data_IF_608127231754
#
_entry.id   IF_608127231754
#
_cell.length_a   1.000
_cell.length_b   1.000
_cell.length_c   1.000
_cell.angle_alpha   90.00
_cell.angle_beta   90.00
_cell.angle_gamma   90.00
#
_symmetry.space_group_name_H-M   'P 1'
#
loop_
_entity.id
_entity.type
_entity.pdbx_description
1 polymer ?
#
# COMPACT_ATOMS: atom_id res chain seq x y z
N UNK A 1 -0.64 0.68 11.43
CA UNK A 1 0.91 0.87 10.99
C UNK A 1 1.17 1.01 9.74
N UNK A 2 0.37 1.34 8.85
CA UNK A 2 0.88 1.94 7.37
C UNK A 2 1.42 3.74 7.47
N UNK A 3 1.68 4.52 7.23
CA UNK A 3 2.17 4.90 7.05
C UNK A 3 1.47 6.57 5.81
N UNK A 4 0.64 7.25 5.49
CA UNK A 4 0.44 8.56 4.56
C UNK A 4 1.24 9.09 4.00
N UNK A 5 1.91 9.63 2.83
CA UNK A 5 2.97 10.06 2.61
C UNK A 5 1.97 11.04 1.31
N UNK A 6 1.54 12.32 1.92
CA UNK A 6 1.37 13.60 1.10
C UNK A 6 2.49 13.39 -0.14
N UNK A 7 2.64 14.70 -1.14
CA UNK A 7 3.27 15.08 -2.18
C UNK A 7 2.61 15.69 -2.79
N UNK A 8 3.46 17.08 -3.46
CA UNK A 8 3.32 17.68 -4.61
C UNK A 8 4.48 17.86 -5.95
N UNK A 9 4.00 17.58 -6.70
CA UNK A 9 5.17 17.25 -7.94
C UNK A 9 5.13 18.76 -8.94
N UNK A 10 6.84 18.93 -8.38
CA UNK A 10 7.08 20.41 -9.63
C UNK A 10 7.83 20.15 -10.89
N UNK A 11 7.71 21.08 -11.82
CA UNK A 11 8.08 20.97 -12.97
C UNK A 11 8.11 22.72 -13.01
N UNK A 12 9.89 22.76 -13.40
CA UNK A 12 10.12 24.27 -13.58
C UNK A 12 9.87 25.29 -12.63
N UNK A 13 9.50 24.85 -11.62
CA UNK A 13 9.14 25.48 -10.06
C UNK A 13 7.64 25.42 -9.80
N UNK A 14 7.02 25.10 -10.57
CA UNK A 14 5.10 24.90 -10.92
C UNK A 14 4.82 24.08 -10.21
N UNK A 15 3.61 23.97 -9.86
CA UNK A 15 2.95 22.49 -9.33
C UNK A 15 2.52 21.96 -9.99
N UNK A 16 2.80 20.19 -10.42
CA UNK A 16 1.89 20.15 -11.52
C UNK A 16 1.02 18.72 -11.46
N UNK A 17 0.99 18.46 -10.12
CA UNK A 17 0.56 17.15 -9.79
C UNK A 17 0.24 16.88 -7.82
N UNK A 18 -0.64 16.34 -7.36
CA UNK A 18 -0.51 16.27 -6.50
C UNK A 18 -1.17 14.67 -6.02
N UNK A 19 -0.98 13.76 -4.43
CA UNK A 19 -1.53 13.37 -4.03
C UNK A 19 -1.35 12.46 -2.95
N UNK A 20 -1.66 11.30 -2.69
CA UNK A 20 -0.83 10.76 -1.62
C UNK A 20 -0.72 9.21 -1.77
N UNK A 21 0.10 8.49 -1.10
CA UNK A 21 0.51 7.05 -0.69
C UNK A 21 0.49 6.63 0.84
N UNK A 22 -0.81 5.56 0.88
CA UNK A 22 -0.21 4.42 2.15
C UNK A 22 0.66 3.63 1.78
N UNK A 23 1.95 3.70 2.53
CA UNK A 23 3.03 3.26 2.66
C UNK A 23 3.07 1.85 3.47
N UNK A 24 3.03 0.33 3.79
CA UNK A 24 3.43 -0.36 3.95
C UNK A 24 4.41 -1.45 3.80
N UNK A 25 5.47 -1.45 4.35
CA UNK A 25 7.12 -2.06 3.68
C UNK A 25 7.04 -1.98 2.35
N UNK A 26 7.46 -3.20 1.83
CA UNK A 26 7.12 -3.22 0.37
C UNK A 26 6.07 -2.61 -0.88
N UNK A 27 4.77 -2.75 0.00
CA UNK A 27 3.50 -2.31 -0.42
C UNK A 27 3.58 -0.53 -0.77
N UNK A 28 2.56 -0.15 -1.65
CA UNK A 28 1.95 1.23 -1.68
C UNK A 28 0.77 1.25 -2.83
N UNK A 29 -0.35 1.90 -1.41
CA UNK A 29 -1.32 1.71 -2.49
C UNK A 29 -1.23 3.66 -2.82
N UNK A 30 -1.21 3.43 -4.40
CA UNK A 30 -0.64 4.91 -5.34
C UNK A 30 -1.98 5.59 -6.11
N UNK A 31 -2.48 6.41 -5.64
CA UNK A 31 -3.28 7.47 -6.62
C UNK A 31 -2.25 8.80 -6.99
N UNK A 32 -2.64 9.78 -7.99
CA UNK A 32 -1.73 10.79 -8.46
C UNK A 32 -2.97 11.46 -9.23
N UNK A 33 -3.04 12.28 -8.89
CA UNK A 33 -3.36 13.64 -9.51
C UNK A 33 -2.74 15.33 -10.40
N UNK A 34 -3.29 14.47 -11.55
CA UNK A 34 -2.29 15.64 -12.64
C UNK A 34 -3.34 16.86 -12.94
N UNK A 35 -2.75 18.17 -12.51
CA UNK A 35 -3.94 19.45 -13.27
C UNK A 35 -3.88 19.24 -14.53
N UNK A 36 -5.44 18.90 -14.82
CA UNK A 36 -5.96 19.65 -16.35
C UNK A 36 -4.72 20.01 -17.51
N UNK A 37 -4.57 21.53 -17.34
CA UNK A 37 -3.09 21.93 -18.21
C UNK A 37 -1.76 21.09 -17.89
N UNK A 38 -1.93 20.34 -17.07
CA UNK A 38 -0.44 19.94 -17.43
C UNK A 38 -0.59 18.16 -17.94
N UNK A 39 -2.02 17.77 -17.78
CA UNK A 39 -2.58 16.28 -18.30
C UNK A 39 -1.87 16.36 -20.20
N UNK A 40 -0.75 15.37 -20.61
CA UNK A 40 -0.75 14.87 -21.54
C UNK A 40 0.24 14.29 -21.79
N UNK A 41 1.51 14.39 -23.05
CA UNK A 41 2.55 13.55 -23.27
C UNK A 41 3.46 13.40 -21.95
N UNK A 42 3.93 14.20 -21.27
CA UNK A 42 4.83 14.19 -19.63
C UNK A 42 4.26 13.70 -18.68
N UNK A 43 2.89 13.25 -18.44
CA UNK A 43 1.88 12.51 -17.87
C UNK A 43 3.06 11.44 -17.23
N UNK A 44 3.01 11.15 -18.07
CA UNK A 44 3.82 9.59 -18.11
C UNK A 44 5.08 9.70 -17.34
N UNK A 45 6.06 10.13 -17.67
CA UNK A 45 7.34 10.55 -17.44
C UNK A 45 6.97 11.04 -15.99
N UNK A 46 6.47 11.75 -15.52
CA UNK A 46 6.32 12.14 -14.23
C UNK A 46 5.45 11.22 -13.05
N UNK A 47 4.91 10.26 -13.70
CA UNK A 47 4.33 9.50 -12.86
C UNK A 47 5.68 8.24 -12.67
N UNK A 48 6.24 8.32 -13.58
CA UNK A 48 7.07 6.75 -13.32
C UNK A 48 8.35 7.35 -12.31
N UNK A 49 8.76 8.96 -12.29
CA UNK A 49 9.57 9.80 -11.61
C UNK A 49 9.05 9.77 -10.20
N UNK A 50 7.64 9.88 -9.95
CA UNK A 50 7.30 9.29 -8.65
C UNK A 50 7.46 7.61 -8.07
N UNK A 51 7.36 6.80 -8.83
CA UNK A 51 7.31 5.57 -8.62
C UNK A 51 8.77 5.70 -8.21
N UNK A 52 9.43 5.96 -8.81
CA UNK A 52 11.23 5.77 -8.78
C UNK A 52 11.65 6.62 -7.43
N UNK A 53 11.01 7.43 -6.91
CA UNK A 53 10.95 7.80 -5.75
C UNK A 53 10.65 7.15 -4.74
N UNK A 54 9.27 6.38 -4.58
CA UNK A 54 8.63 5.77 -3.85
C UNK A 54 9.88 4.49 -3.59
N UNK A 55 9.81 3.69 -4.87
CA UNK A 55 10.90 2.57 -4.98
C UNK A 55 12.42 2.84 -4.08
N UNK A 56 12.82 3.70 -4.46
CA UNK A 56 14.29 4.52 -3.67
C UNK A 56 14.34 4.67 -2.03
N UNK A 57 12.89 5.54 -1.88
CA UNK A 57 13.34 6.27 -0.54
C UNK A 57 12.64 5.20 0.32
N UNK A 58 11.27 5.01 0.17
CA UNK A 58 11.04 3.93 0.85
C UNK A 58 10.64 2.20 0.31
N UNK A 59 11.63 2.02 -0.19
CA UNK A 59 11.62 1.02 -0.64
C UNK A 59 10.56 -0.44 -1.27
N UNK A 60 9.51 0.26 -1.67
CA UNK A 60 8.49 -0.50 -2.51
C UNK A 60 9.03 -0.75 -3.38
N UNK A 61 8.60 -2.14 -3.61
CA UNK A 61 8.79 -3.19 -4.65
C UNK A 61 7.16 -3.53 -5.34
N UNK A 62 6.04 -3.08 -4.52
CA UNK A 62 4.38 -3.59 -4.81
C UNK A 62 3.66 -2.53 -5.20
N UNK A 63 2.97 -2.00 -6.09
CA UNK A 63 2.84 -0.74 -6.10
C UNK A 63 1.04 -0.83 -6.78
N UNK A 64 0.29 -0.54 -6.22
CA UNK A 64 -1.52 -1.01 -5.93
C UNK A 64 -2.27 0.61 -6.46
N UNK A 65 -3.07 0.36 -7.55
CA UNK A 65 -3.94 1.54 -7.99
C UNK A 65 -5.42 1.43 -7.74
N UNK A 66 -5.97 1.99 -7.02
CA UNK A 66 -7.58 1.20 -6.38
C UNK A 66 -8.49 1.48 -8.00
N UNK A 67 -9.35 1.05 -7.86
CA UNK A 67 -10.36 0.73 -9.19
C UNK A 67 -10.68 2.21 -9.36
N UNK A 68 -11.20 2.88 -8.11
CA UNK A 68 -11.51 4.15 -8.45
C UNK A 68 -10.81 5.27 -9.76
N UNK A 69 -9.46 5.30 -9.32
CA UNK A 69 -8.59 6.11 -10.20
C UNK A 69 -8.23 5.97 -11.60
N UNK A 70 -9.15 4.50 -11.81
CA UNK A 70 -9.53 4.20 -13.59
C UNK A 70 -10.75 3.79 -13.86
N UNK A 71 -11.67 4.32 -13.11
CA UNK A 71 -12.84 3.92 -13.34
C UNK A 71 -14.40 3.79 -12.52
N UNK A 72 -13.78 2.94 -11.56
CA UNK A 72 -15.23 3.16 -10.64
C UNK A 72 -16.11 3.47 -10.05
N UNK A 73 -16.85 4.09 -10.04
CA UNK A 73 -17.60 5.38 -9.76
C UNK A 73 -17.49 6.51 -10.28
N UNK A 74 -16.12 6.42 -11.36
CA UNK A 74 -15.73 7.50 -11.70
C UNK A 74 -15.58 7.99 -13.63
N UNK A 75 -16.71 8.14 -13.64
CA UNK A 75 -16.90 8.34 -15.18
C UNK A 75 -16.11 9.14 -16.53
N UNK A 76 -14.85 10.14 -15.45
CA UNK A 76 -13.70 10.40 -16.11
C UNK A 76 -12.78 9.43 -16.02
N UNK A 77 -13.01 8.61 -15.10
CA UNK A 77 -11.50 7.17 -15.75
C UNK A 77 -12.23 6.49 -16.59
N UNK A 78 -13.06 6.48 -16.69
CA UNK A 78 -13.17 5.29 -18.10
C UNK A 78 -13.42 6.61 -19.20
N UNK A 79 -13.68 7.02 -19.47
CA UNK A 79 -13.36 8.23 -20.37
C UNK A 79 -12.19 8.76 -21.26
N UNK A 80 -11.18 8.98 -20.11
CA UNK A 80 -10.05 9.08 -20.62
C UNK A 80 -9.08 7.70 -20.64
N UNK A 81 -9.83 6.79 -20.37
CA UNK A 81 -9.35 5.25 -20.49
C UNK A 81 -7.85 5.54 -19.85
N UNK A 82 -7.82 5.40 -18.68
CA UNK A 82 -7.25 5.96 -17.46
C UNK A 82 -6.56 4.18 -17.04
N UNK A 83 -7.23 3.61 -17.03
CA UNK A 83 -6.82 1.93 -17.34
C UNK A 83 -5.78 1.44 -18.09
N UNK A 84 -6.03 2.01 -19.46
CA UNK A 84 -4.53 1.54 -20.44
C UNK A 84 -3.22 2.42 -20.56
N UNK A 85 -3.63 3.58 -19.35
CA UNK A 85 -2.11 4.48 -18.58
C UNK A 85 -1.67 3.92 -18.10
N UNK A 86 -2.83 2.92 -16.92
CA UNK A 86 -1.48 2.24 -16.13
C UNK A 86 -0.92 0.93 -16.62
N UNK A 87 -2.14 0.31 -17.43
CA UNK A 87 -1.47 -0.79 -18.52
C UNK A 87 -0.27 -0.69 -19.19
N UNK A 88 -0.12 1.01 -19.81
CA UNK A 88 1.39 0.99 -20.49
C UNK A 88 2.43 1.11 -20.23
N UNK A 89 2.62 1.49 -18.62
CA UNK A 89 3.48 1.46 -17.79
C UNK A 89 3.82 -0.01 -16.92
N UNK A 90 3.70 -0.49 -17.49
CA UNK A 90 3.40 -2.36 -16.76
C UNK A 90 2.36 -2.41 -15.83
N UNK A 91 1.58 -1.92 -15.43
CA UNK A 91 -0.03 -2.28 -14.39
C UNK A 91 -0.33 -3.30 -14.94
N UNK A 92 -0.31 -4.27 -14.03
CA UNK A 92 -1.89 -5.44 -14.43
C UNK A 92 -2.93 -5.61 -13.67
N UNK A 93 -3.70 -5.55 -13.89
CA UNK A 93 -5.08 -6.23 -12.89
C UNK A 93 -4.33 -7.55 -11.91
N UNK A 94 -5.04 -7.33 -10.87
CA UNK A 94 -4.51 -8.40 -9.76
C UNK A 94 -5.41 -9.60 -10.03
N UNK A 95 -6.55 -9.42 -10.38
CA UNK A 95 -7.20 -10.75 -10.98
C UNK A 95 -6.94 -11.58 -12.43
N UNK A 96 -6.68 -12.87 -11.97
CA UNK A 96 -6.24 -13.47 -13.14
C UNK A 96 -7.24 -13.69 -14.48
N UNK A 97 -8.80 -13.56 -14.29
CA UNK A 97 -9.64 -13.06 -15.30
C UNK A 97 -9.42 -12.35 -16.36
N UNK A 98 -9.25 -10.92 -15.37
CA UNK A 98 -9.32 -9.70 -16.04
C UNK A 98 -8.23 -9.45 -16.56
N UNK A 99 -6.77 -10.23 -15.91
CA UNK A 99 -5.62 -10.04 -16.49
C UNK A 99 -6.23 -10.36 -17.98
N UNK A 100 -5.97 -11.79 -18.20
CA UNK A 100 -6.39 -12.44 -19.43
C UNK A 100 -7.50 -11.49 -19.90
N UNK A 101 -8.18 -10.63 -20.25
CA UNK A 101 -9.27 -10.11 -20.68
C UNK A 101 -7.99 -8.84 -21.32
N UNK A 102 -7.90 -8.34 -20.37
CA UNK A 102 -6.79 -7.32 -21.00
C UNK A 102 -5.82 -7.65 -21.71
N UNK A 103 -5.28 -8.36 -22.09
CA UNK A 103 -4.47 -9.34 -22.76
C UNK A 103 -5.10 -9.23 -24.01
N UNK A 104 -6.06 -9.64 -24.06
CA UNK A 104 -7.46 -9.93 -25.25
C UNK A 104 -7.30 -8.66 -25.43
N UNK A 105 -7.79 -7.72 -25.12
CA UNK A 105 -8.11 -6.25 -25.32
C UNK A 105 -6.98 -5.67 -26.17
N UNK A 106 -5.82 -6.03 -25.57
CA UNK A 106 -4.35 -5.33 -25.63
C UNK A 106 -4.06 -5.57 -26.93
N UNK A 107 -4.19 -7.28 -27.46
CA UNK A 107 -4.22 -7.81 -28.93
C UNK A 107 -4.61 -6.64 -29.97
N UNK A 108 -6.01 -6.71 -29.69
CA UNK A 108 -7.20 -6.28 -31.10
C UNK A 108 -6.49 -4.31 -30.86
N UNK A 109 -6.23 -3.89 -29.99
CA UNK A 109 -5.57 -2.70 -30.10
C UNK A 109 -3.72 -1.84 -30.68
N UNK A 110 -3.80 -3.92 -30.11
CA UNK A 110 -2.30 -3.51 -31.43
C UNK A 110 -2.84 -3.79 -33.18
N UNK A 111 -3.33 -4.49 -33.10
CA UNK A 111 -3.87 -5.19 -34.44
C UNK A 111 -4.38 -4.43 -35.05
N UNK A 112 -5.19 -3.25 -34.85
CA UNK A 112 -5.81 -1.90 -35.52
C UNK A 112 -5.79 -0.83 -34.48
N UNK A 113 -5.36 -0.03 -35.19
CA UNK A 113 -4.45 1.27 -34.42
C UNK A 113 -6.41 2.50 -33.83
N UNK A 114 -7.16 2.08 -34.88
CA UNK A 114 -8.48 2.37 -34.87
C UNK A 114 -9.14 1.92 -33.49
N UNK A 115 -9.15 0.73 -33.45
CA UNK A 115 -9.81 0.38 -32.34
C UNK A 115 -10.23 0.93 -31.23
N UNK A 116 -10.75 1.20 -30.14
CA UNK A 116 -10.93 1.02 -28.81
C UNK A 116 -12.07 0.08 -28.16
N UNK A 117 -11.34 0.13 -26.93
CA UNK A 117 -11.77 -0.46 -25.85
C UNK A 117 -13.39 -0.43 -25.73
N UNK A 118 -14.83 -0.76 -25.81
CA UNK A 118 -15.49 -0.79 -25.54
C UNK A 118 -15.69 -0.15 -23.72
N UNK A 119 -16.56 0.89 -23.30
CA UNK A 119 -16.89 1.54 -22.35
C UNK A 119 -17.44 0.10 -21.03
N UNK A 120 -18.10 -0.34 -21.82
CA UNK A 120 -18.77 -2.13 -20.57
C UNK A 120 -17.54 -2.45 -20.56
N UNK A 121 -16.51 -2.91 -20.94
CA UNK A 121 -15.37 -3.84 -20.88
C UNK A 121 -14.18 -3.12 -19.93
N UNK A 122 -14.33 -1.57 -20.51
CA UNK A 122 -13.63 -0.72 -19.11
C UNK A 122 -14.12 -0.81 -17.74
N UNK A 123 -15.48 -0.59 -17.75
CA UNK A 123 -15.84 -0.64 -16.26
C UNK A 123 -15.61 -1.86 -15.32
N UNK A 124 -15.97 -2.84 -16.35
CA UNK A 124 -15.36 -4.38 -16.11
C UNK A 124 -14.21 -4.53 -15.36
N UNK A 125 -12.74 -3.97 -15.98
CA UNK A 125 -11.59 -3.64 -15.71
C UNK A 125 -11.88 -3.31 -14.41
N UNK A 126 -12.59 -2.51 -13.40
CA UNK A 126 -13.09 -1.68 -12.37
C UNK A 126 -13.31 -2.81 -11.48
N UNK A 127 -13.46 -3.76 -11.80
CA UNK A 127 -13.82 -5.06 -10.13
C UNK A 127 -12.41 -5.52 -10.16
N UNK A 128 -11.29 -5.33 -10.38
CA UNK A 128 -10.02 -5.41 -9.50
C UNK A 128 -9.12 -4.33 -9.30
N UNK A 129 -8.49 -4.09 -8.76
CA UNK A 129 -6.86 -3.29 -8.54
C UNK A 129 -6.09 -3.65 -9.66
N UNK A 130 -5.38 -2.55 -9.78
CA UNK A 130 -3.86 -3.05 -10.59
C UNK A 130 -2.87 -2.85 -10.01
N UNK A 131 -1.59 -4.03 -10.39
CA UNK A 131 -0.52 -3.59 -9.26
C UNK A 131 0.90 -3.56 -10.54
N UNK A 132 1.67 -3.10 -10.32
CA UNK A 132 2.77 -3.18 -10.70
C UNK A 132 3.99 -3.35 -9.67
N UNK A 133 4.55 -4.59 -10.33
CA UNK A 133 5.30 -5.69 -9.20
C UNK A 133 7.11 -5.99 -9.99
N UNK A 134 7.99 -5.71 -9.60
CA UNK A 134 9.42 -6.38 -10.36
C UNK A 134 9.37 -7.84 -10.12
N UNK A 135 8.76 -8.28 -9.32
CA UNK A 135 9.14 -9.82 -8.68
C UNK A 135 7.54 -10.63 -8.42
N UNK A 136 7.66 -12.23 -8.63
CA UNK A 136 6.63 -13.03 -8.91
C UNK A 136 6.07 -12.79 -6.84
N UNK A 137 6.84 -12.20 -5.81
CA UNK A 137 6.85 -12.55 -4.34
C UNK A 137 5.47 -11.13 -4.41
N UNK A 138 4.74 -11.76 -3.72
CA UNK A 138 3.47 -11.27 -3.28
C UNK A 138 4.05 -10.83 -1.88
N UNK A 139 4.32 -9.15 -1.23
CA UNK A 139 4.79 -8.67 0.26
C UNK A 139 3.70 -8.84 0.93
N UNK A 140 3.65 -8.76 2.33
CA UNK A 140 2.57 -9.31 3.40
C UNK A 140 1.99 -7.81 3.04
N UNK A 141 0.29 -7.91 3.30
CA UNK A 141 -0.62 -7.19 2.77
C UNK A 141 -0.65 -6.33 4.20
N UNK A 142 -1.23 -5.23 4.16
CA UNK A 142 -2.14 -4.72 5.83
C UNK A 142 -3.40 -5.02 6.06
N UNK A 143 -3.84 -5.36 5.22
CA UNK A 143 -5.42 -6.27 5.04
C UNK A 143 -5.01 -8.04 5.70
N UNK A 144 -4.14 -8.61 4.90
CA UNK A 144 -3.86 -9.67 5.50
C UNK A 144 -3.57 -10.06 7.25
N UNK A 145 -2.70 -8.45 7.96
CA UNK A 145 -2.59 -8.57 9.23
C UNK A 145 -3.51 -8.38 10.33
N UNK A 146 -4.38 -7.53 9.52
CA UNK A 146 -5.77 -6.60 10.29
C UNK A 146 -6.65 -8.23 10.24
N UNK A 147 -6.52 -8.58 8.92
CA UNK A 147 -7.92 -10.16 9.25
C UNK A 147 -7.03 -11.32 10.39
N UNK A 148 -6.11 -11.43 10.83
CA UNK A 148 -5.65 -12.20 11.38
C UNK A 148 -5.51 -11.30 13.02
N UNK A 149 -5.66 -10.30 13.15
CA UNK A 149 -5.60 -9.38 14.10
C UNK A 149 -7.54 -9.79 14.69
N UNK A 150 -8.19 -9.42 13.55
CA UNK A 150 -9.69 -9.61 14.21
C UNK A 150 -9.92 -11.51 14.32
N UNK A 151 -9.76 -12.09 13.24
CA UNK A 151 -9.53 -13.98 13.70
C UNK A 151 -8.89 -13.95 14.88
N UNK A 152 -7.77 -13.73 15.78
CA UNK A 152 -7.41 -13.99 16.96
C UNK A 152 -8.19 -13.22 17.62
N UNK A 153 -8.77 -12.18 17.77
CA UNK A 153 -9.69 -11.14 18.75
C UNK A 153 -10.90 -12.09 18.78
N UNK A 154 -11.35 -12.61 17.71
CA UNK A 154 -12.85 -13.23 17.74
C UNK A 154 -12.65 -14.85 18.61
N UNK A 155 -11.30 -15.02 18.20
CA UNK A 155 -10.90 -16.79 18.28
C UNK A 155 -10.53 -16.84 19.90
N UNK A 156 -9.54 -16.18 20.53
CA UNK A 156 -9.12 -16.03 21.76
C UNK A 156 -9.65 -14.97 23.13
N UNK A 157 -10.42 -14.14 22.22
CA UNK A 157 -10.74 -13.16 22.88
C UNK A 157 -12.22 -12.58 23.00
N UNK A 158 -13.11 -14.08 22.55
CA UNK A 158 -14.61 -14.18 23.01
C UNK A 158 -15.04 -12.46 21.53
N UNK A 159 -14.27 -11.76 20.62
CA UNK A 159 -14.41 -10.72 19.81
C UNK A 159 -14.10 -9.20 20.75
N UNK A 160 -13.69 -9.18 22.37
CA UNK A 160 -13.72 -8.18 22.96
C UNK A 160 -12.39 -7.53 22.41
N UNK A 161 -12.27 -6.68 21.77
CA UNK A 161 -11.28 -5.28 21.46
C UNK A 161 -10.12 -5.32 22.84
N UNK A 162 -10.93 -4.39 23.78
CA UNK A 162 -10.21 -3.74 24.76
C UNK A 162 -9.42 -5.33 25.71
N UNK A 163 -9.87 -6.56 26.02
CA UNK A 163 -9.41 -7.54 26.64
C UNK A 163 -8.25 -7.73 25.82
N UNK A 164 -8.40 -7.60 24.32
CA UNK A 164 -7.36 -7.92 23.81
C UNK A 164 -6.10 -7.30 24.01
N UNK A 165 -6.54 -6.04 23.73
CA UNK A 165 -5.19 -4.84 23.99
C UNK A 165 -4.72 -4.90 25.23
N UNK A 166 -5.64 -5.20 26.15
CA UNK A 166 -5.02 -5.04 27.31
C UNK A 166 -3.98 -6.35 27.95
N UNK A 167 -4.88 -7.22 27.56
CA UNK A 167 -3.69 -8.53 27.59
C UNK A 167 -2.29 -8.70 26.51
N UNK A 168 -2.34 -7.99 24.96
CA UNK A 168 -1.87 -8.11 24.10
C UNK A 168 -0.45 -7.49 24.54
N UNK A 169 -0.88 -6.06 25.28
CA UNK A 169 0.11 -5.36 25.90
C UNK A 169 0.76 -5.52 26.97
N UNK A 170 0.31 -6.29 28.14
CA UNK A 170 1.04 -6.77 28.85
C UNK A 170 1.97 -7.97 28.98
N UNK A 171 1.58 -8.65 28.08
CA UNK A 171 2.28 -9.89 27.27
C UNK A 171 3.37 -8.90 26.69
N UNK A 172 3.58 -8.01 25.58
CA UNK A 172 4.49 -7.21 24.94
C UNK A 172 5.51 -6.66 25.71
N UNK A 173 4.73 -5.51 26.48
CA UNK A 173 5.64 -5.33 27.32
C UNK A 173 6.55 -6.00 28.60
N UNK A 174 6.29 -7.44 28.78
CA UNK A 174 6.97 -8.26 29.54
C UNK A 174 7.90 -9.00 28.87
N UNK A 175 7.63 -9.03 27.55
CA UNK A 175 9.17 -9.55 26.50
C UNK A 175 9.80 -8.52 26.18
N UNK A 176 9.60 -7.01 25.89
CA UNK A 176 10.31 -5.55 25.35
C UNK A 176 11.08 -5.29 26.55
N UNK A 177 10.53 -4.96 27.43
CA UNK A 177 10.84 -4.28 28.97
C UNK A 177 10.97 -2.65 28.34
N UNK A 178 10.03 -1.99 28.02
CA UNK A 178 9.70 -0.70 27.53
C UNK A 178 9.61 -0.14 29.21
N UNK A 179 9.99 1.08 29.54
CA UNK A 179 10.72 1.47 30.96
C UNK A 179 10.34 2.98 30.86
N UNK A 180 9.95 3.79 29.36
CA UNK A 180 9.96 5.07 29.75
C UNK A 180 8.05 5.03 29.44
N UNK A 181 7.83 6.38 30.12
CA UNK A 181 6.51 7.05 30.39
C UNK A 181 6.03 6.99 28.51
N UNK A 182 5.24 6.94 28.27
CA UNK A 182 4.75 6.59 26.60
C UNK A 182 3.37 8.29 26.51
N UNK A 183 3.70 8.94 25.45
CA UNK A 183 2.49 10.17 25.25
C UNK A 183 1.67 9.05 24.44
N UNK A 184 0.28 9.98 24.40
CA UNK A 184 -0.92 9.51 23.59
C UNK A 184 -0.83 8.95 22.04
N UNK A 185 0.16 9.25 21.55
CA UNK A 185 0.78 8.93 19.91
C UNK A 185 1.59 7.65 20.75
N UNK A 186 2.47 7.25 20.73
CA UNK A 186 3.14 6.38 21.50
C UNK A 186 2.16 5.15 21.84
N UNK A 187 1.42 5.54 22.46
CA UNK A 187 0.64 4.13 23.25
C UNK A 187 -0.56 3.78 21.94
N UNK A 188 -1.05 4.28 21.48
CA UNK A 188 -1.68 3.97 20.45
C UNK A 188 -0.72 3.50 19.75
N UNK A 189 0.62 3.21 19.37
CA UNK A 189 1.40 2.35 18.32
C UNK A 189 1.80 1.00 19.27
N UNK A 190 1.53 1.44 20.32
CA UNK A 190 1.77 0.17 21.55
C UNK A 190 1.14 -0.24 21.31
N UNK A 191 -0.25 -0.44 21.40
CA UNK A 191 -1.33 -1.00 21.06
C UNK A 191 -1.79 -1.55 19.89
N UNK A 192 -1.34 -1.09 18.72
CA UNK A 192 -1.10 -1.49 17.34
C UNK A 192 0.01 -2.79 17.54
N UNK A 193 1.29 -2.66 17.44
CA UNK A 193 2.81 -3.40 17.69
C UNK A 193 2.38 -4.34 18.14
N UNK A 194 1.56 -4.68 19.68
CA UNK A 194 0.82 -5.29 20.84
C UNK A 194 0.42 -6.98 20.26
N UNK A 195 -0.51 -5.60 19.22
CA UNK A 195 -1.64 -7.13 18.77
C UNK A 195 -1.13 -7.69 17.64
N UNK A 196 -0.10 -6.72 16.31
CA UNK A 196 0.66 -7.19 15.49
C UNK A 196 1.67 -8.73 15.80
N UNK A 197 2.24 -8.45 17.32
CA UNK A 197 2.78 -9.22 17.56
C UNK A 197 2.45 -10.55 17.80
N UNK A 198 1.50 -10.57 18.74
CA UNK A 198 0.36 -11.84 19.21
C UNK A 198 -0.16 -12.23 18.12
N UNK A 199 -0.97 -11.73 16.87
CA UNK A 199 -1.39 -12.08 15.52
C UNK A 199 -0.23 -12.76 14.62
N UNK A 200 1.09 -12.27 14.85
CA UNK A 200 2.11 -12.62 13.78
C UNK A 200 2.38 -13.72 14.53
N UNK A 201 2.66 -14.23 15.66
CA UNK A 201 3.51 -14.99 17.28
C UNK A 201 4.57 -14.89 17.19
N UNK A 202 5.25 -13.71 16.88
CA UNK A 202 6.44 -13.10 17.30
C UNK A 202 7.12 -13.55 18.50
N UNK A 203 7.65 -14.69 18.88
CA UNK A 203 8.32 -14.86 19.87
C UNK A 203 10.04 -14.73 19.94
N UNK A 204 10.57 -14.27 18.55
CA UNK A 204 12.23 -13.99 18.70
C UNK A 204 12.51 -12.45 19.10
N UNK A 205 13.41 -12.41 20.28
CA UNK A 205 13.55 -10.99 20.70
C UNK A 205 13.75 -10.12 19.88
N UNK A 206 14.65 -10.45 18.49
CA UNK A 206 15.00 -9.31 17.70
C UNK A 206 13.88 -8.46 16.69
N UNK A 207 12.93 -9.43 16.34
CA UNK A 207 11.66 -9.07 15.71
C UNK A 207 10.76 -7.80 16.68
N UNK A 208 10.67 -8.57 18.09
CA UNK A 208 9.91 -8.15 19.60
C UNK A 208 10.65 -6.60 19.56
N UNK A 209 12.02 -6.38 19.35
CA UNK A 209 13.39 -5.39 19.31
C UNK A 209 12.91 -3.98 18.34
N UNK A 210 12.40 -4.45 17.45
CA UNK A 210 12.27 -3.73 15.92
C UNK A 210 10.65 -2.98 16.09
N UNK A 211 9.70 -3.96 16.94
CA UNK A 211 8.42 -3.55 17.20
C UNK A 211 8.50 -2.61 18.02
N UNK A 212 9.32 -2.81 19.46
CA UNK A 212 9.58 -2.05 20.31
C UNK A 212 9.97 -0.32 20.00
N UNK A 213 11.34 -0.25 18.99
CA UNK A 213 11.88 0.59 18.31
C UNK A 213 10.46 1.70 17.73
N UNK A 214 9.61 0.77 16.94
CA UNK A 214 8.72 1.37 15.91
C UNK A 214 8.01 2.16 17.17
N UNK A 215 7.28 2.05 18.47
CA UNK A 215 6.82 2.92 18.91
C UNK A 215 7.51 4.56 19.55
N UNK A 216 8.85 4.43 19.46
CA UNK A 216 9.21 5.90 19.43
C UNK A 216 9.55 6.33 17.95
N UNK A 217 9.72 5.40 17.13
CA UNK A 217 9.98 6.60 15.53
C UNK A 217 9.06 6.64 15.04
N UNK A 218 7.89 5.64 15.17
CA UNK A 218 6.95 6.31 13.86
C UNK A 218 6.11 7.53 14.31
N UNK A 219 5.97 8.35 15.29
CA UNK A 219 5.10 9.77 15.45
C UNK A 219 6.15 10.42 14.98
N UNK A 220 7.66 10.49 14.71
CA UNK A 220 8.67 11.85 14.54
C UNK A 220 9.35 11.02 13.26
N UNK A 221 9.68 9.91 13.27
CA UNK A 221 10.57 9.84 11.82
C UNK A 221 10.08 8.70 11.10
N UNK A 222 9.50 9.26 9.63
CA UNK A 222 8.65 8.07 8.78
C UNK A 222 9.78 7.57 7.92
N UNK A 223 11.06 7.96 7.93
CA UNK A 223 12.10 7.34 7.17
C UNK A 223 12.55 6.25 7.92
N UNK A 224 12.57 6.75 9.55
CA UNK A 224 13.22 5.57 9.92
C UNK A 224 12.45 4.54 10.48
N UNK A 225 10.97 5.05 10.34
CA UNK A 225 9.85 3.86 10.89
C UNK A 225 9.85 2.92 9.70
N UNK A 226 9.74 3.44 8.29
CA UNK A 226 9.90 2.17 7.61
C UNK A 226 10.90 1.68 7.41
N UNK A 227 12.17 1.73 7.74
CA UNK A 227 13.42 1.12 7.57
C UNK A 227 12.96 -0.30 8.71
N UNK A 228 12.43 0.29 9.64
CA UNK A 228 12.48 -0.45 11.21
C UNK A 228 11.54 -1.94 10.35
N UNK A 229 9.97 -1.47 9.75
CA UNK A 229 8.80 -2.05 9.21
C UNK A 229 9.05 -3.13 8.21
N UNK A 230 10.18 -2.24 7.15
CA UNK A 230 10.70 -3.28 6.17
C UNK A 230 11.91 -4.52 6.99
N UNK A 231 12.76 -4.51 7.57
CA UNK A 231 13.41 -5.25 8.23
C UNK A 231 12.67 -5.98 9.28
N UNK A 232 11.24 -5.85 9.56
CA UNK A 232 10.93 -6.60 10.39
C UNK A 232 9.93 -7.58 9.38
N UNK A 233 9.64 -6.86 8.84
CA UNK A 233 8.47 -8.07 7.55
C UNK A 233 9.34 -8.77 6.92
N UNK A 234 10.39 -8.34 6.69
CA UNK A 234 11.61 -9.23 5.87
C UNK A 234 11.72 -10.83 6.84
N UNK A 235 11.43 -10.17 8.27
CA UNK A 235 11.90 -11.63 9.12
C UNK A 235 10.56 -12.42 8.84
N UNK A 236 9.53 -11.98 9.38
CA UNK A 236 8.18 -12.71 9.44
C UNK A 236 8.13 -13.23 8.37
N UNK A 237 8.67 -12.92 7.12
CA UNK A 237 7.50 -13.83 5.73
C UNK A 237 8.66 -14.43 5.16
N UNK A 238 10.19 -15.18 5.85
CA UNK A 238 10.87 -15.53 5.68
C UNK A 238 10.56 -17.24 6.90
#
# INVERSE_FOLDING_TARGET
MESYVGYTLFKNGFPVSYGGSWVFGERANFGINIFESFRGAESGYTFCQLLRVFKNTFGVLFFEVEPYQFGLGNPEGITSGAFWFYYHYGFRPMDKALKKLAAFEKAKINKNKSYRTRKSILQQFTESSMVLKPSKKIPLSLPSVTNKITSMIETQFGGDRDVAINECTRLFEGQTKIRHPLNQDQQNILYEVALVSKALRITNSESLTLLAKMIDTKPIDLYGYQQLLLTFLKKVNN
#
